data_IF_050770995565
#
_entry.id   IF_050770995565
#
_cell.length_a   1.000
_cell.length_b   1.000
_cell.length_c   1.000
_cell.angle_alpha   90.00
_cell.angle_beta   90.00
_cell.angle_gamma   90.00
#
_symmetry.space_group_name_H-M   'P 1'
#
loop_
_entity.id
_entity.type
_entity.pdbx_description
1 polymer ?
#
# COMPACT_ATOMS: atom_id res chain seq x y z
N UNK A 1 12.90 -18.01 -19.89
CA UNK A 1 11.49 -17.24 -18.99
C UNK A 1 11.23 -16.27 -19.76
N UNK A 2 10.00 -16.42 -20.51
CA UNK A 2 9.37 -15.64 -21.28
C UNK A 2 9.73 -13.94 -20.03
N UNK A 3 9.39 -12.65 -20.40
CA UNK A 3 9.45 -11.53 -20.28
C UNK A 3 8.33 -11.01 -19.09
N UNK A 4 6.98 -11.70 -19.78
CA UNK A 4 6.06 -11.49 -18.95
C UNK A 4 5.87 -12.33 -17.03
N UNK A 5 6.73 -13.35 -17.66
CA UNK A 5 6.61 -13.89 -16.15
C UNK A 5 7.65 -13.48 -15.49
N UNK A 6 9.01 -13.03 -15.71
CA UNK A 6 10.04 -12.06 -15.13
C UNK A 6 8.77 -11.18 -14.42
N UNK A 7 8.52 -9.92 -15.47
CA UNK A 7 8.27 -8.95 -14.66
C UNK A 7 6.64 -9.75 -13.65
N UNK A 8 6.00 -10.76 -14.15
CA UNK A 8 5.01 -11.26 -13.27
C UNK A 8 5.95 -11.70 -11.48
N UNK A 9 6.88 -12.37 -11.97
CA UNK A 9 7.71 -12.74 -10.65
C UNK A 9 8.21 -11.21 -9.54
N UNK A 10 8.70 -10.52 -10.57
CA UNK A 10 9.28 -8.91 -9.53
C UNK A 10 8.15 -8.31 -9.58
N UNK A 11 7.10 -8.24 -9.68
CA UNK A 11 5.98 -7.53 -9.31
C UNK A 11 5.77 -8.19 -8.12
N UNK A 12 4.99 -9.96 -7.91
CA UNK A 12 4.89 -10.34 -6.81
C UNK A 12 6.02 -9.88 -6.11
N UNK A 13 7.43 -10.29 -5.85
CA UNK A 13 8.28 -9.83 -5.23
C UNK A 13 8.64 -8.75 -4.24
N UNK A 14 8.41 -7.67 -4.81
CA UNK A 14 8.28 -6.28 -4.35
C UNK A 14 7.10 -5.51 -4.43
N UNK A 15 5.85 -5.79 -4.78
CA UNK A 15 4.95 -5.17 -4.51
C UNK A 15 3.83 -5.97 -4.14
N UNK A 16 3.69 -7.54 -3.82
CA UNK A 16 2.44 -8.49 -3.07
C UNK A 16 2.57 -7.97 -1.45
N UNK A 17 3.75 -7.85 -0.87
CA UNK A 17 3.72 -7.72 0.54
C UNK A 17 3.24 -6.28 1.08
N UNK A 18 3.68 -5.22 0.65
CA UNK A 18 3.32 -3.90 0.35
C UNK A 18 1.58 -3.46 0.05
N UNK A 19 1.00 -4.64 -0.91
CA UNK A 19 -0.26 -4.43 -1.25
C UNK A 19 -0.80 -4.96 -0.16
N UNK A 20 -0.64 -6.31 0.10
CA UNK A 20 -1.17 -6.97 1.61
C UNK A 20 -1.06 -5.87 2.69
N UNK A 21 -0.03 -5.52 3.27
CA UNK A 21 0.09 -4.77 4.15
C UNK A 21 -1.06 -3.20 4.29
N UNK A 22 -1.37 -2.80 2.63
CA UNK A 22 -2.26 -1.54 2.55
C UNK A 22 -3.51 -2.13 2.89
N UNK A 23 -4.03 -3.25 2.16
CA UNK A 23 -5.46 -3.71 1.91
C UNK A 23 -5.87 -3.97 3.33
N UNK A 24 -5.10 -4.74 4.32
CA UNK A 24 -4.90 -5.17 5.62
C UNK A 24 -6.19 -4.84 6.59
N UNK A 25 -5.91 -2.98 6.53
CA UNK A 25 -7.01 -2.15 7.53
C UNK A 25 -7.95 -2.45 7.24
N UNK A 26 -8.53 -2.92 6.27
CA UNK A 26 -9.95 -2.89 6.45
C UNK A 26 -10.53 -4.35 6.59
N UNK A 27 -9.63 -5.38 6.85
CA UNK A 27 -10.46 -6.45 7.55
C UNK A 27 -10.59 -6.34 9.23
N UNK A 28 -10.25 -4.96 10.13
CA UNK A 28 -10.31 -4.69 11.01
C UNK A 28 -11.39 -3.38 11.25
N UNK A 29 -12.23 -3.42 12.26
CA UNK A 29 -12.70 -2.25 12.78
C UNK A 29 -11.89 -1.91 14.00
N UNK A 30 -10.85 -0.19 13.45
CA UNK A 30 -9.92 0.22 14.70
C UNK A 30 -10.77 0.87 15.22
N UNK A 31 -10.53 1.47 16.27
CA UNK A 31 -11.17 1.85 17.69
C UNK A 31 -9.73 3.06 17.88
N UNK A 32 -9.20 2.82 17.90
CA UNK A 32 -7.30 4.07 18.18
C UNK A 32 -7.06 4.55 17.40
N UNK A 33 -7.75 5.85 17.22
CA UNK A 33 -6.95 7.05 16.21
C UNK A 33 -5.32 6.88 15.93
N UNK A 34 -4.38 6.99 15.45
CA UNK A 34 -2.95 7.36 15.46
C UNK A 34 -2.51 8.43 15.60
N UNK A 35 -3.33 9.77 14.89
CA UNK A 35 -3.04 11.26 15.68
C UNK A 35 -3.89 11.73 16.84
N UNK A 36 -4.31 10.30 17.78
CA UNK A 36 -5.03 10.63 19.26
C UNK A 36 -6.34 12.18 19.13
N UNK A 37 -7.11 12.16 17.71
CA UNK A 37 -7.48 13.08 17.20
C UNK A 37 -7.41 14.70 17.05
N UNK A 38 -6.20 14.79 17.02
CA UNK A 38 -5.58 15.77 17.05
C UNK A 38 -6.04 16.75 16.11
N UNK A 39 -5.55 17.99 15.50
CA UNK A 39 -5.74 18.72 14.60
C UNK A 39 -4.16 19.68 14.25
N UNK A 40 -3.97 19.52 12.95
CA UNK A 40 -2.81 20.48 12.62
C UNK A 40 -2.67 22.52 12.74
N UNK A 41 -2.05 22.75 12.52
CA UNK A 41 -1.85 24.07 12.46
C UNK A 41 -2.68 24.30 11.49
N UNK A 42 -3.65 24.19 10.57
CA UNK A 42 -4.58 24.38 9.45
C UNK A 42 -6.06 24.31 10.29
N UNK A 43 -6.42 23.70 11.61
CA UNK A 43 -7.37 23.93 12.35
C UNK A 43 -7.78 22.76 11.72
N UNK A 44 -7.59 21.78 10.84
CA UNK A 44 -8.23 20.34 10.10
C UNK A 44 -7.45 19.04 10.65
N UNK A 45 -8.18 18.07 10.91
CA UNK A 45 -7.62 16.73 11.37
C UNK A 45 -6.22 16.04 11.09
N UNK A 46 -5.25 16.06 11.90
CA UNK A 46 -4.06 15.78 11.47
C UNK A 46 -3.89 14.47 10.37
N UNK A 47 -4.91 13.21 10.63
CA UNK A 47 -4.93 11.84 9.87
C UNK A 47 -6.47 12.06 9.48
N UNK A 48 -6.98 11.97 10.38
CA UNK A 48 -8.12 11.27 10.45
C UNK A 48 -8.37 10.06 10.61
N UNK A 49 -9.73 9.81 11.24
CA UNK A 49 -10.54 9.11 12.05
C UNK A 49 -10.56 7.58 11.20
N UNK A 50 -9.88 7.41 10.27
CA UNK A 50 -9.38 6.09 9.73
C UNK A 50 -8.45 5.25 9.98
N UNK A 51 -7.39 6.26 10.42
CA UNK A 51 -5.79 5.79 10.14
C UNK A 51 -5.99 5.18 11.84
N UNK A 52 -5.92 3.98 12.38
CA UNK A 52 -5.94 3.52 13.33
C UNK A 52 -4.26 2.72 13.90
N UNK A 53 -4.42 1.98 15.56
CA UNK A 53 -3.35 1.53 15.39
C UNK A 53 -3.30 0.08 14.83
N UNK A 54 -4.93 -0.50 15.33
CA UNK A 54 -5.15 -1.98 14.79
C UNK A 54 -5.08 -1.98 13.76
N UNK A 55 -5.35 -0.88 12.25
CA UNK A 55 -4.99 -1.19 11.14
C UNK A 55 -3.89 -1.08 10.65
N UNK A 56 -3.17 -0.20 11.33
CA UNK A 56 -1.49 -0.56 10.97
C UNK A 56 -0.56 -1.79 12.15
N UNK A 57 -1.01 -2.24 12.78
CA UNK A 57 -0.62 -3.16 13.51
C UNK A 57 -1.14 -4.79 12.40
N UNK A 58 -2.41 -4.94 12.22
CA UNK A 58 -2.86 -5.88 10.79
C UNK A 58 -2.43 -5.69 9.62
N UNK A 59 -1.74 -4.23 9.28
CA UNK A 59 -1.11 -4.23 7.87
C UNK A 59 0.12 -4.72 7.95
N UNK A 60 1.21 -4.66 9.17
CA UNK A 60 2.36 -4.62 9.26
C UNK A 60 2.45 -6.19 8.87
N UNK A 61 1.63 -6.95 10.10
CA UNK A 61 1.76 -8.32 10.21
C UNK A 61 1.60 -9.24 9.03
N UNK A 62 0.35 -8.91 8.28
CA UNK A 62 -0.49 -9.09 7.24
C UNK A 62 0.77 -8.97 5.71
N UNK A 63 1.47 -7.87 5.62
CA UNK A 63 2.93 -8.02 5.12
C UNK A 63 3.78 -8.34 5.22
N UNK A 64 4.32 -8.70 6.77
CA UNK A 64 5.57 -9.67 6.71
C UNK A 64 5.01 -11.42 6.57
N UNK A 65 3.62 -11.64 7.00
CA UNK A 65 3.31 -13.16 6.69
C UNK A 65 3.35 -13.09 4.93
N UNK A 66 3.20 -12.26 4.30
CA UNK A 66 2.75 -12.58 2.65
C UNK A 66 4.07 -12.40 2.27
N UNK A 67 5.24 -11.81 2.76
CA UNK A 67 6.65 -11.88 2.91
C UNK A 67 7.50 -13.01 3.00
N UNK A 68 6.67 -13.27 4.40
CA UNK A 68 7.35 -14.98 4.23
C UNK A 68 7.32 -15.88 3.57
N UNK A 69 5.81 -15.91 3.20
CA UNK A 69 5.83 -16.79 2.14
C UNK A 69 6.17 -16.90 1.03
N UNK A 70 6.38 -15.53 0.32
CA UNK A 70 7.19 -15.52 -0.70
C UNK A 70 8.72 -15.46 -0.50
N UNK A 71 9.23 -15.82 0.61
CA UNK A 71 10.17 -15.96 0.92
C UNK A 71 10.82 -17.15 0.47
N UNK A 72 9.84 -18.35 1.47
CA UNK A 72 9.76 -19.47 1.20
C UNK A 72 10.04 -20.11 0.18
N UNK A 73 8.64 -19.74 -1.19
CA UNK A 73 8.53 -20.00 -2.41
C UNK A 73 10.00 -19.66 -3.34
N UNK A 74 10.29 -18.51 -2.96
CA UNK A 74 11.03 -18.22 -3.85
C UNK A 74 12.65 -18.52 -3.57
N UNK A 75 12.56 -19.07 -2.14
CA UNK A 75 13.76 -19.80 -1.42
C UNK A 75 15.14 -18.43 -1.29
N UNK A 76 14.43 -17.34 -1.06
CA UNK A 76 15.07 -15.80 -0.90
C UNK A 76 14.74 -15.52 0.41
N UNK A 77 15.74 -15.67 1.75
CA UNK A 77 15.68 -15.23 3.02
C UNK A 77 15.96 -13.89 3.38
N UNK A 78 16.16 -13.12 2.17
CA UNK A 78 16.38 -12.05 2.28
C UNK A 78 15.15 -11.08 1.93
N UNK A 79 13.97 -11.44 1.42
CA UNK A 79 12.43 -10.76 1.27
C UNK A 79 11.73 -10.93 2.92
N UNK A 80 12.58 -11.65 3.89
CA UNK A 80 11.75 -11.26 4.90
C UNK A 80 11.92 -9.91 5.11
N UNK A 81 13.00 -9.49 5.70
CA UNK A 81 13.61 -7.88 6.28
C UNK A 81 13.03 -6.85 5.27
N UNK A 82 13.51 -7.41 3.90
CA UNK A 82 12.82 -6.10 2.60
C UNK A 82 11.46 -5.60 2.31
N UNK A 83 10.51 -7.61 2.78
CA UNK A 83 9.06 -7.33 2.59
C UNK A 83 8.38 -6.75 4.26
N UNK A 84 9.13 -6.38 4.47
CA UNK A 84 8.76 -6.26 5.97
C UNK A 84 9.10 -4.59 6.05
N UNK A 85 10.10 -3.98 5.40
CA UNK A 85 10.30 -2.71 5.55
C UNK A 85 9.62 -1.97 4.37
N UNK A 86 9.32 -2.89 3.48
CA UNK A 86 8.39 -2.13 2.03
C UNK A 86 7.09 -1.88 2.46
N UNK A 87 6.43 -3.16 3.58
CA UNK A 87 5.50 -3.09 4.09
C UNK A 87 5.15 -2.15 5.36
N UNK A 88 6.33 -1.64 5.82
CA UNK A 88 6.32 -0.71 6.94
C UNK A 88 6.06 0.60 6.34
N UNK A 89 6.44 1.31 5.14
CA UNK A 89 6.76 2.12 4.23
C UNK A 89 5.57 2.46 3.32
N UNK A 90 4.84 0.90 2.51
CA UNK A 90 2.91 1.53 2.80
C UNK A 90 2.33 2.00 3.50
N UNK A 91 2.49 1.45 4.95
CA UNK A 91 1.90 2.24 5.54
C UNK A 91 2.00 3.78 6.06
N UNK A 92 3.15 3.95 5.74
CA UNK A 92 4.08 5.23 5.66
C UNK A 92 2.85 6.33 4.73
N UNK A 93 3.53 6.06 3.64
CA UNK A 93 2.79 6.31 2.55
C UNK A 93 1.41 6.46 2.74
N UNK A 94 0.68 5.40 2.67
CA UNK A 94 -0.93 5.61 3.21
C UNK A 94 -1.33 7.06 4.26
N UNK A 95 -0.88 6.77 5.40
CA UNK A 95 -0.62 7.94 6.20
C UNK A 95 -0.03 9.07 5.63
N UNK A 96 1.13 9.60 5.14
CA UNK A 96 1.43 10.38 4.13
C UNK A 96 -0.07 11.12 3.55
N UNK A 97 -0.70 10.24 2.71
CA UNK A 97 -1.63 10.45 1.60
C UNK A 97 -2.42 11.17 2.67
N UNK A 98 -3.14 10.63 3.69
CA UNK A 98 -3.97 10.64 4.61
C UNK A 98 -3.88 12.33 5.39
N UNK A 99 -2.45 12.27 5.35
CA UNK A 99 -2.12 14.07 5.74
C UNK A 99 -2.39 15.17 4.99
N UNK A 100 -1.82 14.68 3.60
CA UNK A 100 -2.14 15.77 2.29
C UNK A 100 -3.29 15.56 2.06
N UNK A 101 -3.74 14.60 1.91
CA UNK A 101 -5.82 14.71 2.31
C UNK A 101 -6.24 15.85 3.00
N UNK A 102 -5.82 15.41 4.17
CA UNK A 102 -6.72 17.06 4.94
C UNK A 102 -5.93 18.07 4.86
N UNK A 103 -4.84 18.61 4.39
CA UNK A 103 -4.11 19.55 4.33
C UNK A 103 -5.25 20.44 2.68
N UNK A 104 -5.33 19.59 1.91
CA UNK A 104 -6.03 19.66 0.59
C UNK A 104 -7.64 20.19 1.21
N UNK A 105 -7.92 19.75 2.41
CA UNK A 105 -9.81 20.07 3.16
C UNK A 105 -10.75 18.22 2.01
N UNK A 106 -9.82 17.03 1.67
CA UNK A 106 -10.62 15.89 1.64
C UNK A 106 -11.11 15.68 3.05
N UNK A 107 -12.24 14.96 2.99
CA UNK A 107 -13.02 14.71 4.52
C UNK A 107 -12.34 13.22 4.65
N UNK A 108 -12.03 12.46 5.93
CA UNK A 108 -11.45 11.03 6.46
C UNK A 108 -12.71 10.08 5.77
N UNK A 109 -11.73 9.51 5.03
CA UNK A 109 -12.71 8.78 3.96
C UNK A 109 -12.98 8.99 2.38
N UNK A 110 -13.14 10.07 2.34
CA UNK A 110 -13.65 10.44 1.19
C UNK A 110 -12.37 10.16 -0.23
N UNK A 111 -12.71 9.42 -1.50
CA UNK A 111 -11.68 8.91 -2.10
C UNK A 111 -10.62 10.54 -2.53
N UNK A 112 -9.60 10.16 -3.35
CA UNK A 112 -8.97 11.05 -3.84
C UNK A 112 -7.58 10.36 -4.94
N UNK A 113 -8.67 9.92 -5.76
CA UNK A 113 -8.00 9.35 -6.74
C UNK A 113 -6.85 9.41 -7.49
N UNK A 114 -6.11 8.31 -7.68
CA UNK A 114 -4.27 8.44 -8.15
C UNK A 114 -3.40 7.87 -6.70
N UNK A 115 -3.84 9.29 -5.58
CA UNK A 115 -3.04 9.22 -4.65
C UNK A 115 -3.55 8.31 -3.48
N UNK A 116 -4.78 7.48 -3.73
CA UNK A 116 -5.24 6.45 -2.92
C UNK A 116 -4.82 5.16 -3.14
N UNK A 117 -4.41 4.73 -4.72
CA UNK A 117 -4.03 4.04 -5.37
C UNK A 117 -2.53 3.87 -4.84
N UNK A 118 -1.43 4.97 -5.50
CA UNK A 118 -0.35 4.76 -5.99
C UNK A 118 0.22 4.95 -4.47
N UNK A 119 -0.15 5.82 -3.46
CA UNK A 119 0.67 6.66 -2.64
C UNK A 119 1.33 5.27 -1.89
N UNK A 120 0.77 4.04 -1.13
CA UNK A 120 1.97 3.05 -0.61
C UNK A 120 2.87 2.13 -1.87
N UNK A 121 2.69 2.21 -2.97
CA UNK A 121 3.78 2.14 -3.73
C UNK A 121 4.76 2.56 -3.81
N UNK A 122 4.74 3.76 -4.15
CA UNK A 122 5.31 5.03 -3.56
C UNK A 122 5.92 4.63 -3.17
N UNK A 123 5.74 4.80 -1.64
CA UNK A 123 6.27 4.68 -0.77
C UNK A 123 7.40 3.45 -0.94
N UNK A 124 6.84 2.56 -0.76
CA UNK A 124 7.47 1.22 -1.01
C UNK A 124 8.81 1.00 -1.94
N UNK A 125 8.45 1.74 -3.42
CA UNK A 125 9.35 2.12 -4.35
C UNK A 125 10.31 2.82 -3.52
N UNK A 126 10.23 3.98 -3.25
CA UNK A 126 11.30 4.78 -2.39
C UNK A 126 11.80 4.47 -1.67
N UNK A 127 11.02 3.16 -0.65
CA UNK A 127 12.17 2.41 0.34
C UNK A 127 13.10 1.38 -0.62
N UNK A 128 12.74 0.89 -1.51
CA UNK A 128 13.64 -0.19 -2.07
C UNK A 128 14.53 0.70 -2.99
N UNK A 129 14.49 1.91 -3.48
CA UNK A 129 15.66 2.99 -3.84
C UNK A 129 16.60 3.29 -3.30
N UNK A 130 15.96 3.48 -1.97
CA UNK A 130 16.68 4.51 -0.78
C UNK A 130 17.89 3.23 -0.51
N UNK A 131 17.01 1.95 0.07
CA UNK A 131 18.07 0.67 0.49
C UNK A 131 18.99 0.56 -1.06
N UNK A 132 19.00 1.59 -2.12
CA UNK A 132 19.94 0.84 -3.38
C UNK A 132 19.74 -0.69 -3.70
N UNK A 133 18.59 -1.05 -4.16
CA UNK A 133 17.68 -2.29 -4.45
C UNK A 133 18.05 -1.73 -6.09
N UNK A 134 19.31 -2.62 -7.01
CA UNK A 134 19.90 -2.44 -8.06
C UNK A 134 18.44 -2.49 -9.05
N UNK A 135 17.89 -3.40 -8.95
CA UNK A 135 16.48 -3.92 -9.98
C UNK A 135 15.72 -2.45 -10.39
N UNK A 136 15.36 -1.42 -8.87
CA UNK A 136 14.51 0.13 -9.21
C UNK A 136 15.33 0.94 -9.49
N UNK A 137 16.82 0.62 -9.58
CA UNK A 137 17.50 1.83 -10.68
C UNK A 137 18.05 1.43 -12.38
N UNK A 138 17.67 -0.30 -12.23
CA UNK A 138 17.78 -0.80 -13.42
C UNK A 138 16.84 -1.08 -14.61
N UNK A 139 15.86 -1.47 -13.80
CA UNK A 139 14.54 -1.84 -14.08
C UNK A 139 13.67 -1.03 -13.92
N UNK A 140 13.31 0.44 -14.69
CA UNK A 140 12.53 1.48 -14.27
C UNK A 140 10.95 1.16 -15.27
N UNK A 141 11.19 0.41 -16.08
CA UNK A 141 9.88 0.20 -16.59
C UNK A 141 8.97 -0.89 -15.89
N UNK A 142 9.77 -1.67 -15.41
CA UNK A 142 8.79 -2.48 -14.22
C UNK A 142 8.66 -1.81 -13.43
N UNK A 143 8.67 -1.02 -12.39
CA UNK A 143 8.16 0.08 -11.76
C UNK A 143 7.03 0.62 -12.05
N UNK A 144 7.26 1.04 -13.58
CA UNK A 144 6.27 2.19 -14.04
C UNK A 144 5.09 1.00 -14.88
N UNK A 145 5.34 -0.05 -14.57
CA UNK A 145 4.27 -1.22 -15.32
C UNK A 145 3.80 -1.47 -14.17
N UNK A 146 4.06 -1.72 -12.75
CA UNK A 146 3.46 -1.91 -11.21
C UNK A 146 2.61 -1.01 -10.91
N UNK A 147 3.10 0.38 -11.50
CA UNK A 147 2.04 1.55 -10.77
C UNK A 147 0.98 1.32 -11.72
N UNK A 148 0.89 1.59 -12.96
CA UNK A 148 0.09 0.92 -13.85
C UNK A 148 -0.99 0.12 -13.78
N UNK A 149 -0.46 -1.32 -13.19
CA UNK A 149 -1.18 -2.52 -12.79
C UNK A 149 -1.89 -2.00 -11.45
N UNK A 150 -1.67 -1.83 -11.15
CA UNK A 150 -1.97 -1.60 -9.17
C UNK A 150 -3.08 -0.66 -10.16
N UNK A 151 -3.02 0.30 -10.78
CA UNK A 151 -4.03 1.53 -10.88
C UNK A 151 -5.33 0.53 -11.66
N UNK A 152 -4.80 -0.58 -12.83
CA UNK A 152 -5.64 -1.40 -12.78
C UNK A 152 -6.60 -2.17 -12.02
N UNK A 153 -5.86 -2.59 -11.08
CA UNK A 153 -6.16 -3.59 -10.33
C UNK A 153 -7.04 -3.10 -9.15
N UNK A 154 -6.82 -1.68 -8.57
CA UNK A 154 -7.89 -1.01 -7.81
C UNK A 154 -9.11 -0.72 -8.65
N UNK A 155 -9.22 -0.30 -10.22
CA UNK A 155 -10.34 -0.48 -10.71
C UNK A 155 -11.58 -1.51 -11.03
N UNK A 156 -10.61 -2.41 -11.16
CA UNK A 156 -10.98 -4.09 -11.26
C UNK A 156 -11.44 -4.52 -9.98
N UNK A 157 -11.01 -4.58 -8.76
CA UNK A 157 -11.42 -4.52 -7.52
C UNK A 157 -12.43 -3.89 -6.95
N UNK A 158 -12.88 -2.49 -7.35
CA UNK A 158 -13.61 -2.12 -6.94
C UNK A 158 -14.85 -2.14 -7.92
N UNK A 159 -14.69 -2.80 -9.05
CA UNK A 159 -15.71 -2.92 -10.35
C UNK A 159 -16.33 -4.42 -9.42
N UNK A 160 -15.68 -5.59 -9.42
CA UNK A 160 -16.20 -6.77 -8.78
C UNK A 160 -17.03 -6.13 -7.17
N UNK A 161 -16.17 -5.50 -5.82
CA UNK A 161 -17.12 -5.60 -5.04
C UNK A 161 -18.28 -4.59 -5.16
N UNK A 162 -18.47 -3.80 -6.53
CA UNK A 162 -20.00 -3.58 -6.61
C UNK A 162 -20.90 -4.67 -7.44
N UNK A 163 -20.27 -5.43 -8.16
CA UNK A 163 -21.14 -6.14 -8.94
C UNK A 163 -21.57 -7.54 -7.92
N UNK A 164 -20.73 -7.77 -6.86
CA UNK A 164 -20.69 -8.70 -5.97
C UNK A 164 -21.80 -8.19 -4.88
N UNK A 165 -22.26 -6.66 -4.97
CA UNK A 165 -23.02 -6.50 -3.57
C UNK A 165 -22.27 -5.98 -2.80
N UNK A 166 -21.08 -6.01 -2.37
CA UNK A 166 -20.44 -5.58 -1.19
C UNK A 166 -19.90 -4.30 -1.06
N UNK A 167 -20.30 -3.29 -2.65
CA UNK A 167 -20.24 -2.00 -2.48
C UNK A 167 -21.28 -1.25 -3.13
N UNK A 168 -22.12 -0.04 -2.55
CA UNK A 168 -22.86 0.40 -3.34
C UNK A 168 -22.70 1.44 -4.55
N UNK A 169 -21.11 2.06 -4.60
CA UNK A 169 -20.85 2.52 -5.60
C UNK A 169 -19.54 1.99 -6.52
N UNK A 170 -19.54 2.24 -7.87
CA UNK A 170 -18.35 1.86 -8.55
C UNK A 170 -16.99 1.76 -8.32
N UNK A 171 -16.90 3.47 -7.82
CA UNK A 171 -15.31 4.13 -7.15
C UNK A 171 -15.29 4.37 -6.21
#
# INVERSE_FOLDING_TARGET
>A
MDQLVRFAIWFLKYYLPPMVANASPLLVRGRYRVDFSMFFLDGKPLLGKNKTWEGIAIGLYMGIASSLALSIYLRDPLLIPLGAGASASALIGDLLGSFTKRRIGVRSGDPLPLLDQLDFAIASSLYYTLLGIREFTVQYSYVALSLLLILVLHLLSNRIAYLIGVKDKKW
#
